data_IF_532688688925
#
_entry.id   IF_532688688925
#
_cell.length_a   1.000
_cell.length_b   1.000
_cell.length_c   1.000
_cell.angle_alpha   90.00
_cell.angle_beta   90.00
_cell.angle_gamma   90.00
#
_symmetry.space_group_name_H-M   'P 1'
#
loop_
_entity.id
_entity.type
_entity.pdbx_description
1 polymer ?
#
# COMPACT_ATOMS: atom_id res chain seq x y z
N UNK A 1 -12.45 -5.03 10.08
CA UNK A 1 -11.01 -4.98 10.07
C UNK A 1 -11.02 -5.14 11.95
N UNK A 2 -9.55 -5.18 12.43
CA UNK A 2 -9.55 -5.73 13.67
C UNK A 2 -8.24 -4.77 13.95
N UNK A 3 -8.40 -3.85 15.02
CA UNK A 3 -8.23 -2.89 15.62
C UNK A 3 -6.75 -2.99 16.83
N UNK A 4 -7.70 -4.56 17.45
CA UNK A 4 -6.93 -4.94 18.72
C UNK A 4 -5.94 -6.02 18.27
N UNK A 5 -6.09 -6.13 17.31
CA UNK A 5 -4.62 -7.24 16.50
C UNK A 5 -3.77 -6.13 15.74
N UNK A 6 -4.16 -5.22 15.33
CA UNK A 6 -3.70 -3.73 14.76
C UNK A 6 -2.45 -3.27 15.73
N UNK A 7 -3.10 -3.44 16.88
CA UNK A 7 -2.39 -2.95 18.10
C UNK A 7 -1.80 -4.01 18.70
N UNK A 8 -1.90 -4.89 18.64
CA UNK A 8 -1.25 -5.88 19.26
C UNK A 8 0.29 -5.98 18.33
N UNK A 9 -0.07 -6.01 16.93
CA UNK A 9 1.11 -6.16 16.34
C UNK A 9 2.01 -4.61 16.06
N UNK A 10 1.58 -3.44 16.41
CA UNK A 10 2.66 -2.11 16.21
C UNK A 10 2.86 -2.06 18.29
N UNK A 11 2.40 -2.96 19.36
CA UNK A 11 2.95 -2.70 19.92
C UNK A 11 3.92 -3.40 20.71
N UNK A 12 3.56 -4.67 20.33
CA UNK A 12 4.39 -6.28 21.07
C UNK A 12 5.45 -7.15 19.81
N UNK A 13 5.36 -6.52 18.49
CA UNK A 13 6.47 -6.56 17.47
C UNK A 13 7.73 -6.49 17.94
N UNK A 14 8.76 -7.44 17.84
CA UNK A 14 10.20 -6.82 18.25
C UNK A 14 11.25 -6.88 17.02
N UNK A 15 10.52 -7.27 15.35
CA UNK A 15 11.21 -6.97 14.42
C UNK A 15 11.25 -5.28 14.16
N UNK A 16 11.61 -5.20 13.00
CA UNK A 16 10.95 -3.89 12.09
C UNK A 16 9.77 -3.54 11.43
N UNK A 17 8.97 -2.81 11.54
CA UNK A 17 7.48 -2.52 10.79
C UNK A 17 7.84 -2.03 9.71
N UNK A 18 7.00 -2.53 8.75
CA UNK A 18 6.94 -1.42 7.72
C UNK A 18 5.50 -1.13 7.34
N UNK A 19 5.06 0.19 7.58
CA UNK A 19 3.68 0.08 6.66
C UNK A 19 3.52 0.88 5.33
N UNK A 20 2.88 0.28 4.43
CA UNK A 20 2.55 1.02 2.95
C UNK A 20 1.48 1.97 3.56
N UNK A 21 1.33 2.97 3.62
CA UNK A 21 -0.14 4.07 4.06
C UNK A 21 -0.80 3.66 2.70
N UNK A 22 -2.33 3.94 3.47
CA UNK A 22 -3.10 4.01 2.31
C UNK A 22 -2.70 5.70 1.47
N UNK A 23 -2.66 6.65 2.07
CA UNK A 23 -1.78 7.67 0.98
C UNK A 23 -1.37 7.53 0.18
N UNK A 24 -0.02 6.61 0.15
CA UNK A 24 1.21 6.31 -0.85
C UNK A 24 0.18 5.44 -1.65
N UNK A 25 -1.25 5.15 -1.83
CA UNK A 25 -2.01 4.25 -2.49
C UNK A 25 -2.81 5.23 -3.67
N UNK A 26 -2.79 6.50 -2.63
CA UNK A 26 -3.83 7.69 -3.75
C UNK A 26 -3.26 8.35 -4.97
N UNK A 27 -4.46 8.94 -5.98
CA UNK A 27 -4.16 9.26 -7.08
C UNK A 27 -2.64 10.39 -6.75
N UNK A 28 -3.04 10.77 -6.00
CA UNK A 28 -2.05 12.16 -5.60
C UNK A 28 -0.61 11.78 -5.71
N UNK A 29 -0.73 10.24 -5.13
CA UNK A 29 0.99 9.69 -4.82
C UNK A 29 1.14 8.21 -5.43
N UNK A 30 0.42 8.09 -6.46
CA UNK A 30 0.75 6.81 -7.21
C UNK A 30 -0.54 6.98 -8.01
N UNK A 31 -0.28 6.55 -9.67
CA UNK A 31 -1.05 6.91 -10.47
C UNK A 31 -0.95 6.43 -12.18
N UNK A 32 -0.97 4.50 -11.96
CA UNK A 32 -0.91 3.59 -12.64
C UNK A 32 -2.48 3.67 -13.18
N UNK A 33 -2.73 3.97 -14.33
CA UNK A 33 -4.09 3.88 -14.99
C UNK A 33 -5.13 2.72 -15.10
N UNK A 34 -6.30 2.90 -15.05
CA UNK A 34 -6.71 1.78 -15.15
C UNK A 34 -6.58 1.75 -16.99
N UNK A 35 -6.66 2.24 -17.79
CA UNK A 35 -6.46 2.05 -19.19
C UNK A 35 -4.79 1.32 -19.49
N UNK A 36 -3.84 1.88 -18.43
CA UNK A 36 -2.81 0.39 -18.71
C UNK A 36 -3.16 -1.30 -18.18
N UNK A 37 -3.35 -1.09 -17.05
CA UNK A 37 -4.04 -2.00 -16.77
C UNK A 37 -4.81 -3.18 -17.69
N UNK A 38 -5.95 -2.11 -18.07
CA UNK A 38 -7.55 -3.21 -18.87
C UNK A 38 -7.21 -3.06 -20.38
N UNK A 39 -6.20 -2.50 -20.67
CA UNK A 39 -6.13 -1.56 -22.07
C UNK A 39 -4.58 -1.52 -22.85
N UNK A 40 -3.83 -1.96 -21.88
CA UNK A 40 -2.31 -1.44 -22.00
C UNK A 40 -1.00 -2.69 -21.68
N UNK A 41 -0.23 -2.48 -21.88
CA UNK A 41 1.08 -3.32 -21.71
C UNK A 41 0.77 -4.73 -20.33
N UNK A 42 0.13 -4.35 -20.19
CA UNK A 42 0.01 -5.70 -18.78
C UNK A 42 -1.69 -6.06 -19.34
N UNK A 43 -2.42 -6.14 -20.23
CA UNK A 43 -3.34 -6.64 -20.68
C UNK A 43 -3.23 -7.14 -22.39
N UNK A 44 -1.91 -7.10 -22.62
CA UNK A 44 -1.12 -7.92 -23.86
C UNK A 44 -0.51 -9.48 -23.23
N UNK A 45 -0.38 -8.98 -22.20
CA UNK A 45 0.11 -10.64 -21.30
C UNK A 45 -0.82 -11.62 -21.43
N UNK A 46 -0.60 -12.85 -21.85
CA UNK A 46 -1.83 -13.63 -22.17
C UNK A 46 -1.10 -14.77 -20.93
N UNK A 47 -2.08 -14.94 -19.96
CA UNK A 47 -1.94 -15.43 -18.43
C UNK A 47 -3.32 -15.98 -17.97
N UNK A 48 -3.53 -17.34 -17.72
CA UNK A 48 -4.40 -18.00 -17.16
C UNK A 48 -4.89 -17.08 -15.88
N UNK A 49 -3.63 -16.90 -14.96
CA UNK A 49 -3.89 -15.49 -13.88
C UNK A 49 -3.99 -14.66 -14.21
N UNK A 50 -4.08 -13.64 -15.05
CA UNK A 50 -4.49 -12.48 -15.10
C UNK A 50 -5.87 -12.79 -15.88
N UNK A 51 -5.68 -13.60 -16.63
CA UNK A 51 -7.33 -13.56 -17.31
C UNK A 51 -8.26 -13.58 -15.73
N UNK A 52 -7.69 -14.89 -15.05
CA UNK A 52 -8.29 -14.95 -13.59
C UNK A 52 -9.21 -13.45 -12.87
N UNK A 53 -7.72 -13.24 -12.46
CA UNK A 53 -7.97 -11.52 -11.87
C UNK A 53 -8.62 -10.60 -12.30
N UNK A 54 -8.10 -10.55 -14.06
CA UNK A 54 -8.53 -9.41 -14.51
C UNK A 54 -10.65 -9.11 -14.57
N UNK A 55 -11.49 -9.88 -14.88
CA UNK A 55 -12.48 -10.20 -14.44
C UNK A 55 -13.35 -9.79 -13.34
N UNK A 56 -12.78 -10.25 -11.93
CA UNK A 56 -13.25 -9.60 -10.77
C UNK A 56 -13.20 -7.87 -10.67
N UNK A 57 -11.22 -7.64 -10.67
CA UNK A 57 -10.94 -6.37 -10.66
C UNK A 57 -11.34 -5.27 -11.28
N UNK A 58 -11.64 -5.68 -13.18
CA UNK A 58 -12.40 -5.00 -13.85
C UNK A 58 -13.85 -4.73 -13.27
N UNK A 59 -14.75 -5.60 -13.02
CA UNK A 59 -16.28 -5.18 -12.22
C UNK A 59 -16.21 -4.28 -11.19
N UNK A 60 -15.05 -5.03 -10.07
CA UNK A 60 -14.82 -3.83 -8.88
C UNK A 60 -14.66 -2.24 -9.29
N UNK A 61 -13.53 -1.39 -10.15
CA UNK A 61 -13.40 -0.87 -11.06
C UNK A 61 -14.28 -0.22 -11.47
N UNK A 62 -14.91 -0.40 -12.48
CA UNK A 62 -16.18 -0.52 -13.53
C UNK A 62 -17.58 0.33 -11.81
N UNK A 63 -17.38 -0.36 -10.85
CA UNK A 63 -18.62 0.02 -10.01
C UNK A 63 -18.04 0.89 -8.68
N UNK A 64 -16.55 0.99 -8.49
CA UNK A 64 -16.55 2.27 -7.55
C UNK A 64 -15.83 3.53 -8.36
N UNK A 65 -15.95 3.07 -9.54
CA UNK A 65 -15.81 4.78 -10.22
C UNK A 65 -14.04 5.15 -9.87
N UNK A 66 -13.12 3.85 -9.71
CA UNK A 66 -11.91 4.30 -9.25
C UNK A 66 -10.99 5.16 -10.61
N UNK A 67 -10.41 5.92 -10.50
CA UNK A 67 -9.68 6.67 -12.18
C UNK A 67 -8.27 5.96 -12.14
N UNK A 68 -7.62 5.32 -10.85
CA UNK A 68 -6.34 4.67 -10.95
C UNK A 68 -6.51 3.15 -10.83
N UNK A 69 -5.39 2.25 -10.99
CA UNK A 69 -5.63 0.55 -10.58
C UNK A 69 -4.72 1.03 -9.67
N UNK A 70 -4.81 0.96 -8.18
CA UNK A 70 -4.11 0.63 -6.71
C UNK A 70 -3.81 -0.42 -6.20
N UNK A 71 -3.45 -1.64 -7.02
CA UNK A 71 -3.26 -2.58 -5.80
C UNK A 71 -2.51 -2.84 -4.71
N UNK A 72 -3.17 -2.23 -3.41
CA UNK A 72 -2.26 -2.09 -2.62
C UNK A 72 -1.66 -2.99 -1.93
N UNK A 73 -1.82 -4.66 -1.98
CA UNK A 73 -1.06 -5.39 -1.35
C UNK A 73 -0.36 -5.85 -2.46
N UNK A 74 -0.15 -5.82 -3.75
CA UNK A 74 0.90 -5.73 -4.74
C UNK A 74 2.03 -5.14 -4.42
N UNK A 75 1.62 -3.78 -4.56
CA UNK A 75 2.38 -2.22 -3.97
C UNK A 75 3.11 -2.93 -2.76
N UNK A 76 2.94 -3.34 -1.97
CA UNK A 76 3.65 -3.65 -0.66
C UNK A 76 4.50 -4.60 -0.80
N UNK A 77 4.17 -5.60 -1.59
CA UNK A 77 5.06 -6.65 -2.17
C UNK A 77 5.75 -6.43 -2.85
N UNK A 78 6.10 -5.63 -3.90
CA UNK A 78 6.92 -5.37 -4.36
C UNK A 78 7.95 -4.31 -3.63
N UNK A 79 7.01 -3.49 -3.03
CA UNK A 79 8.06 -2.83 -2.03
C UNK A 79 9.16 -3.69 -1.10
N UNK A 80 8.40 -4.91 -0.44
CA UNK A 80 9.17 -5.44 0.06
C UNK A 80 10.35 -6.54 -0.70
N UNK A 81 10.02 -6.99 -1.93
CA UNK A 81 11.19 -7.53 -3.00
C UNK A 81 11.80 -6.41 -3.45
N UNK A 82 11.69 -5.50 -3.83
CA UNK A 82 12.53 -4.20 -4.62
C UNK A 82 12.31 -3.03 -3.78
N UNK A 83 13.31 -3.13 -2.67
CA UNK A 83 12.61 -2.05 -1.88
C UNK A 83 13.63 -0.56 -2.21
N UNK A 84 14.55 -0.76 -2.80
CA UNK A 84 15.79 0.27 -3.37
C UNK A 84 14.98 0.89 -4.80
N UNK A 85 14.36 0.02 -5.42
CA UNK A 85 13.98 0.38 -6.68
C UNK A 85 12.38 1.32 -6.37
N UNK A 86 11.69 0.60 -5.45
CA UNK A 86 10.32 1.03 -4.76
C UNK A 86 10.06 2.19 -4.06
N UNK A 87 10.65 2.02 -3.38
CA UNK A 87 10.80 3.02 -1.92
C UNK A 87 11.24 4.25 -2.44
N UNK A 88 10.19 5.47 -2.93
CA UNK A 88 11.19 6.92 -3.04
C UNK A 88 10.94 7.53 -1.89
N UNK A 89 10.20 7.33 -0.90
CA UNK A 89 10.24 7.98 0.32
C UNK A 89 9.35 7.02 1.19
N UNK A 90 10.38 6.84 2.68
CA UNK A 90 9.65 6.26 3.72
C UNK A 90 10.18 7.33 5.24
N UNK A 91 9.33 7.30 5.83
CA UNK A 91 9.33 8.19 7.17
C UNK A 91 9.46 7.34 8.58
N UNK A 92 10.18 7.87 9.10
CA UNK A 92 10.23 6.45 10.68
C UNK A 92 9.79 7.61 11.73
N UNK A 93 8.72 6.97 12.68
CA UNK A 93 7.93 7.62 13.35
C UNK A 93 7.74 6.91 14.51
N UNK A 94 7.01 7.30 15.69
CA UNK A 94 6.56 6.70 16.66
C UNK A 94 5.13 6.64 16.81
N UNK A 95 4.14 5.75 16.53
CA UNK A 95 2.81 5.30 16.07
C UNK A 95 2.02 4.23 16.97
N UNK A 96 0.46 4.51 17.03
CA UNK A 96 -0.28 3.69 18.09
C UNK A 96 -1.57 3.62 17.38
N UNK A 97 -2.07 2.62 17.35
CA UNK A 97 -3.40 2.19 17.35
C UNK A 97 -4.44 2.91 18.41
N UNK A 98 -5.21 3.61 17.68
CA UNK A 98 -6.73 3.82 18.44
C UNK A 98 -7.24 2.97 18.44
N UNK A 99 -7.88 2.65 19.79
CA UNK A 99 -9.23 1.28 20.12
C UNK A 99 -10.45 1.74 20.67
N UNK A 100 -10.65 3.25 21.13
CA UNK A 100 -11.36 3.31 22.02
C UNK A 100 -12.70 4.88 20.88
N UNK A 101 -12.10 5.38 20.48
CA UNK A 101 -12.64 6.28 19.70
C UNK A 101 -13.71 5.78 18.96
N UNK A 102 -15.29 7.02 18.65
CA UNK A 102 -16.30 6.62 18.20
C UNK A 102 -16.02 6.74 16.65
N UNK A 103 -15.17 7.56 16.02
CA UNK A 103 -14.64 7.67 14.84
C UNK A 103 -13.41 7.46 14.01
N UNK A 104 -12.52 7.21 15.05
CA UNK A 104 -11.14 7.06 14.83
C UNK A 104 -10.53 5.67 15.77
N UNK A 105 -11.77 4.67 15.93
CA UNK A 105 -10.82 2.91 16.07
C UNK A 105 -10.95 2.23 15.01
N UNK A 106 -9.33 2.08 15.21
CA UNK A 106 -8.54 1.66 13.77
C UNK A 106 -7.83 2.33 13.56
N UNK A 107 -7.63 3.89 13.51
CA UNK A 107 -6.83 4.84 13.17
C UNK A 107 -4.86 4.79 13.49
N UNK A 108 -4.60 4.62 12.70
CA UNK A 108 -3.09 5.09 12.94
C UNK A 108 -2.69 6.30 13.65
N UNK A 109 -2.62 7.03 15.12
CA UNK A 109 -2.12 7.64 15.70
C UNK A 109 -0.61 7.97 15.36
N UNK A 110 0.27 9.01 14.97
CA UNK A 110 1.26 9.25 14.60
C UNK A 110 1.96 10.11 15.87
N UNK A 111 2.70 10.04 16.35
CA UNK A 111 3.35 10.95 17.29
C UNK A 111 4.59 12.25 16.29
N UNK A 112 3.94 13.26 15.85
CA UNK A 112 4.50 14.38 15.59
C UNK A 112 5.42 15.05 16.39
N UNK A 113 5.44 15.38 17.25
CA UNK A 113 6.55 15.95 18.48
C UNK A 113 7.57 14.82 18.75
N UNK A 114 8.82 15.04 18.50
CA UNK A 114 9.67 14.64 18.68
C UNK A 114 10.27 14.45 20.52
N UNK A 115 9.45 13.92 21.16
CA UNK A 115 9.38 13.31 22.17
C UNK A 115 10.40 12.27 22.15
N UNK A 116 11.60 12.31 23.09
CA UNK A 116 13.16 11.26 22.93
C UNK A 116 12.68 10.20 23.05
N UNK A 117 11.56 9.43 22.36
CA UNK A 117 11.26 7.95 22.62
C UNK A 117 11.78 7.38 21.38
N UNK A 118 11.86 5.80 21.39
CA UNK A 118 12.21 4.91 20.11
C UNK A 118 11.12 5.12 19.42
N UNK A 119 11.43 5.06 17.89
CA UNK A 119 10.51 5.37 16.76
C UNK A 119 9.83 3.45 16.69
N UNK A 120 8.55 3.07 16.39
CA UNK A 120 8.36 1.80 16.32
C UNK A 120 8.23 1.68 14.78
N UNK A 121 8.18 2.00 13.79
CA UNK A 121 7.85 2.12 12.58
C UNK A 121 8.53 2.93 11.19
N UNK A 122 8.22 2.37 10.45
CA UNK A 122 8.46 2.90 8.86
C UNK A 122 7.57 2.95 8.39
N UNK A 123 6.90 4.56 7.83
CA UNK A 123 5.69 4.10 7.06
C UNK A 123 6.31 4.50 5.67
N UNK A 124 5.90 4.16 4.39
CA UNK A 124 5.91 3.82 3.41
C UNK A 124 5.18 4.95 2.72
N UNK A 125 5.43 6.34 2.39
CA UNK A 125 4.28 6.92 1.85
C UNK A 125 4.66 7.24 0.73
N UNK A 126 5.83 7.10 -0.56
CA UNK A 126 5.78 7.22 -1.43
C UNK A 126 6.37 6.02 -2.18
N UNK A 127 5.82 5.54 -3.20
CA UNK A 127 6.20 4.13 -3.94
C UNK A 127 6.76 4.67 -5.67
N UNK A 128 7.81 4.29 -6.34
CA UNK A 128 8.06 4.02 -7.37
C UNK A 128 6.91 3.23 -8.57
N UNK A 129 5.78 4.28 -9.27
CA UNK A 129 5.10 3.10 -10.00
C UNK A 129 5.67 3.11 -10.96
N UNK A 130 6.55 3.68 -11.81
CA UNK A 130 7.21 3.09 -12.68
C UNK A 130 8.26 1.64 -12.61
N UNK A 131 8.84 1.87 -11.31
CA UNK A 131 9.47 0.51 -11.20
C UNK A 131 8.46 -0.35 -10.51
N UNK A 132 7.30 -0.20 -10.32
CA UNK A 132 6.14 -1.03 -10.43
C UNK A 132 5.54 -1.51 -11.33
N UNK A 133 5.23 -0.59 -12.45
CA UNK A 133 4.69 -1.37 -13.57
C UNK A 133 6.17 -2.30 -13.88
N UNK A 134 7.14 -1.75 -14.42
CA UNK A 134 8.52 -2.80 -15.18
C UNK A 134 8.42 -4.20 -14.08
N UNK A 135 8.01 -4.29 -12.64
CA UNK A 135 8.58 -5.33 -12.12
C UNK A 135 7.16 -6.31 -12.25
N UNK A 136 6.15 -5.80 -12.25
CA UNK A 136 4.56 -6.68 -12.65
C UNK A 136 4.74 -7.14 -14.22
N UNK A 137 5.45 -6.51 -15.03
CA UNK A 137 5.42 -6.94 -16.35
C UNK A 137 6.36 -8.24 -16.55
N UNK A 138 7.62 -8.26 -15.83
CA UNK A 138 8.89 -9.32 -15.74
C UNK A 138 8.42 -10.38 -15.06
N UNK A 139 7.10 -10.33 -14.60
CA UNK A 139 6.55 -11.65 -13.36
C UNK A 139 5.52 -12.89 -14.09
#
# INVERSE_FOLDING_TARGET
MDPEAAHIVLSQATCPIHILTWEACLLENYNVTNDWRFNGPLADIHSDILDLITKPEKKLTDAYGSETWAPADAILMASFLFPEDMILKEEQHRAYVELSGMYTRGQVAVERVDLDLPKNVHFIVKVNETAFQSHILDA
#
